data_IF_297199234478
#
_entry.id   IF_297199234478
#
_cell.length_a   1.000
_cell.length_b   1.000
_cell.length_c   1.000
_cell.angle_alpha   90.00
_cell.angle_beta   90.00
_cell.angle_gamma   90.00
#
_symmetry.space_group_name_H-M   'P 1'
#
loop_
_entity.id
_entity.type
_entity.pdbx_description
1 polymer ?
#
# COMPACT_ATOMS: atom_id res chain seq x y z
N UNK A 1 27.49 6.03 1.61
CA UNK A 1 26.33 5.48 1.16
C UNK A 1 25.81 5.34 -0.11
N UNK A 2 25.29 4.43 -0.40
CA UNK A 2 25.16 3.69 -2.19
C UNK A 2 24.06 4.90 -2.22
N UNK A 3 23.57 4.70 -3.82
CA UNK A 3 22.49 5.22 -4.51
C UNK A 3 21.18 4.89 -4.14
N UNK A 4 20.94 3.81 -3.58
CA UNK A 4 19.25 2.93 -3.36
C UNK A 4 19.12 3.49 -2.26
N UNK A 5 20.03 3.26 -0.71
CA UNK A 5 20.25 3.17 0.42
C UNK A 5 19.74 4.83 0.32
N UNK A 6 20.57 5.96 0.00
CA UNK A 6 20.23 7.19 -0.28
C UNK A 6 19.51 7.56 -0.54
N UNK A 7 18.08 6.93 -1.57
CA UNK A 7 17.14 7.33 -1.77
C UNK A 7 16.10 6.55 -1.30
N UNK A 8 16.06 5.31 -0.46
CA UNK A 8 15.21 4.92 0.48
C UNK A 8 15.17 5.43 1.98
N UNK A 9 15.86 6.36 2.15
CA UNK A 9 16.25 7.27 3.76
C UNK A 9 15.70 8.59 3.20
N UNK A 10 15.50 9.39 1.75
CA UNK A 10 15.18 10.37 1.26
C UNK A 10 13.48 10.40 0.93
N UNK A 11 12.85 9.07 1.17
CA UNK A 11 11.69 8.91 1.18
C UNK A 11 10.65 9.59 1.59
N UNK A 12 9.81 10.48 0.90
CA UNK A 12 8.32 11.36 1.56
C UNK A 12 7.11 10.85 0.85
N UNK A 13 5.73 10.34 1.53
CA UNK A 13 5.07 10.34 0.45
C UNK A 13 4.54 11.70 -0.12
N UNK A 14 4.03 12.11 -1.56
CA UNK A 14 4.07 12.85 -2.27
C UNK A 14 2.02 12.96 -2.74
N UNK A 15 1.36 13.77 -1.94
CA UNK A 15 -0.20 13.98 -2.27
C UNK A 15 -0.39 14.98 -3.23
N UNK A 16 0.36 15.82 -3.75
CA UNK A 16 0.23 16.75 -4.49
C UNK A 16 0.84 16.42 -5.86
N UNK A 17 0.47 16.41 -7.27
CA UNK A 17 1.01 15.93 -8.40
C UNK A 17 0.70 17.34 -9.33
N UNK A 18 1.76 16.86 -10.62
CA UNK A 18 1.79 18.39 -11.28
C UNK A 18 0.61 17.41 -12.66
N UNK A 19 0.18 18.18 -13.41
CA UNK A 19 -0.49 17.97 -14.76
C UNK A 19 0.27 17.35 -15.97
N UNK A 20 1.25 16.87 -15.37
CA UNK A 20 2.13 15.82 -16.09
C UNK A 20 1.93 14.20 -16.07
N UNK A 21 1.97 13.98 -17.76
CA UNK A 21 1.84 12.40 -17.57
C UNK A 21 3.31 11.52 -17.22
N UNK A 22 3.12 10.36 -17.07
CA UNK A 22 4.55 9.13 -16.47
C UNK A 22 4.62 9.00 -18.25
N UNK A 23 6.14 8.92 -18.62
CA UNK A 23 5.99 8.24 -20.12
C UNK A 23 6.01 6.84 -19.64
N UNK A 24 5.30 6.46 -20.93
CA UNK A 24 4.83 4.53 -21.12
C UNK A 24 6.03 4.15 -20.71
N UNK A 25 7.29 4.47 -21.67
CA UNK A 25 8.73 3.69 -21.32
C UNK A 25 8.74 3.71 -19.67
N UNK A 26 9.03 4.99 -19.07
CA UNK A 26 9.19 4.52 -17.21
C UNK A 26 7.79 3.95 -16.83
N UNK A 27 6.64 3.81 -17.14
CA UNK A 27 5.75 3.28 -16.16
C UNK A 27 5.76 1.70 -16.40
N UNK A 28 6.61 1.31 -17.35
CA UNK A 28 6.92 -0.32 -18.04
C UNK A 28 8.05 -0.53 -17.16
N UNK A 29 8.94 0.42 -17.29
CA UNK A 29 10.18 0.02 -16.17
C UNK A 29 9.89 0.28 -14.86
N UNK A 30 9.12 1.08 -14.35
CA UNK A 30 8.35 0.77 -12.36
C UNK A 30 7.87 -0.57 -12.58
N UNK A 31 6.74 -1.03 -13.56
CA UNK A 31 6.11 -1.57 -12.83
C UNK A 31 6.70 -3.34 -12.91
N UNK A 32 7.83 -3.24 -13.96
CA UNK A 32 8.73 -4.35 -13.89
C UNK A 32 9.39 -4.32 -13.14
N UNK A 33 10.10 -3.43 -12.26
CA UNK A 33 10.98 -3.53 -11.11
C UNK A 33 10.42 -3.61 -10.03
N UNK A 34 8.89 -3.44 -9.91
CA UNK A 34 7.75 -4.52 -9.32
C UNK A 34 7.65 -5.82 -9.09
N UNK A 35 7.96 -5.80 -10.74
CA UNK A 35 7.64 -7.79 -10.93
C UNK A 35 9.03 -8.43 -10.29
N UNK A 36 10.00 -8.00 -10.06
CA UNK A 36 11.29 -8.88 -9.92
C UNK A 36 11.35 -8.90 -8.07
N UNK A 37 10.18 -8.61 -6.90
CA UNK A 37 10.11 -8.58 -5.91
C UNK A 37 9.89 -9.67 -5.61
N UNK A 38 10.67 -10.47 -4.43
CA UNK A 38 10.53 -11.97 -3.94
C UNK A 38 8.80 -12.00 -3.86
N UNK A 39 8.08 -13.03 -4.32
CA UNK A 39 7.44 -13.85 -4.00
C UNK A 39 7.04 -14.86 -3.20
N UNK A 40 6.14 -15.40 -2.49
CA UNK A 40 6.17 -17.09 -1.87
C UNK A 40 6.11 -17.96 -2.79
N UNK A 41 6.97 -19.07 -2.88
CA UNK A 41 7.09 -20.11 -3.77
C UNK A 41 6.93 -19.53 -5.04
N UNK A 42 7.23 -18.14 -5.73
CA UNK A 42 7.27 -17.62 -6.88
C UNK A 42 6.25 -17.94 -7.06
N UNK A 43 5.04 -18.04 -6.68
CA UNK A 43 3.57 -17.67 -7.16
C UNK A 43 2.98 -16.68 -7.53
N UNK A 44 3.56 -15.21 -7.05
CA UNK A 44 3.30 -14.82 -7.47
C UNK A 44 1.67 -14.10 -7.33
N UNK A 45 1.48 -13.83 -6.18
CA UNK A 45 0.23 -13.95 -6.51
C UNK A 45 -0.97 -12.42 -5.46
N UNK A 46 -0.46 -12.21 -6.35
CA UNK A 46 -1.01 -10.64 -6.71
C UNK A 46 -1.10 -10.35 -8.14
N UNK A 47 -1.86 -9.17 -8.35
CA UNK A 47 -2.21 -8.53 -9.52
C UNK A 47 -1.96 -6.85 -9.71
N UNK A 48 -1.84 -6.44 -10.50
CA UNK A 48 -1.78 -4.60 -10.67
C UNK A 48 -2.45 -4.23 -11.51
N UNK A 49 -3.32 -3.15 -11.27
CA UNK A 49 -4.31 -2.71 -11.88
C UNK A 49 -3.99 -0.75 -12.05
N UNK A 50 -3.75 -1.04 -13.69
CA UNK A 50 -2.90 0.42 -14.17
C UNK A 50 -4.48 1.50 -14.35
N UNK A 51 -4.53 2.44 -13.36
CA UNK A 51 -5.94 3.58 -13.58
C UNK A 51 -5.15 4.80 -14.47
N UNK A 52 -5.32 4.98 -15.39
CA UNK A 52 -4.75 6.16 -16.36
C UNK A 52 -6.12 6.65 -16.18
N UNK A 53 -7.12 5.98 -16.83
CA UNK A 53 -8.94 7.12 -17.03
C UNK A 53 -9.21 8.10 -16.05
N UNK A 54 -9.65 9.18 -16.47
CA UNK A 54 -9.99 10.45 -15.57
C UNK A 54 -11.00 9.97 -15.18
N UNK A 55 -12.14 9.27 -15.81
CA UNK A 55 -13.34 8.82 -14.97
C UNK A 55 -12.95 7.59 -14.30
N UNK A 56 -12.28 6.66 -14.09
CA UNK A 56 -11.75 5.94 -12.75
C UNK A 56 -11.65 6.38 -11.80
N UNK A 57 -10.35 7.04 -11.96
CA UNK A 57 -9.74 8.46 -10.62
C UNK A 57 -11.21 9.15 -10.33
N UNK A 58 -12.25 9.80 -10.92
CA UNK A 58 -13.36 10.27 -10.37
C UNK A 58 -14.14 9.43 -9.55
N UNK A 59 -14.38 8.19 -10.11
CA UNK A 59 -15.10 7.01 -9.72
C UNK A 59 -14.42 6.61 -8.44
N UNK A 60 -13.35 6.35 -7.85
CA UNK A 60 -12.89 6.07 -6.73
C UNK A 60 -12.50 7.56 -6.08
N UNK A 61 -12.56 8.54 -6.16
CA UNK A 61 -12.68 10.01 -5.81
C UNK A 61 -13.26 9.89 -5.23
N UNK A 62 -14.96 9.75 -5.61
CA UNK A 62 -16.05 9.82 -5.17
C UNK A 62 -16.58 8.77 -3.55
N UNK A 63 -15.86 7.36 -3.97
CA UNK A 63 -15.75 6.59 -2.72
C UNK A 63 -15.02 7.30 -1.86
N UNK A 64 -13.38 7.84 -2.46
CA UNK A 64 -12.54 8.02 -1.32
C UNK A 64 -11.85 9.37 -1.64
N UNK A 65 -12.15 10.45 -0.96
CA UNK A 65 -12.21 11.68 -1.44
C UNK A 65 -10.67 12.17 -0.75
N UNK A 66 -9.70 11.55 -1.51
CA UNK A 66 -8.18 12.19 -1.35
C UNK A 66 -7.96 12.60 -2.73
N UNK A 67 -7.38 13.97 -3.00
CA UNK A 67 -7.02 14.66 -3.88
C UNK A 67 -5.63 14.03 -4.56
N UNK A 68 -5.18 13.33 -4.14
CA UNK A 68 -4.03 12.71 -4.79
C UNK A 68 -4.54 11.57 -5.79
N UNK A 69 -5.25 10.64 -5.36
CA UNK A 69 -5.99 10.15 -6.45
C UNK A 69 -6.22 10.78 -7.43
N UNK A 70 -7.28 11.54 -7.35
CA UNK A 70 -7.68 12.28 -8.71
C UNK A 70 -6.77 12.91 -9.46
N UNK A 71 -5.55 13.57 -8.41
CA UNK A 71 -4.64 14.46 -9.45
C UNK A 71 -3.80 13.60 -10.00
N UNK A 72 -3.19 12.33 -9.41
CA UNK A 72 -2.39 11.40 -10.07
C UNK A 72 -2.33 11.52 -11.56
N UNK A 73 -0.80 11.09 -12.36
CA UNK A 73 -1.06 10.83 -13.17
C UNK A 73 -1.34 9.36 -13.77
N UNK A 74 -0.33 7.99 -12.72
CA UNK A 74 -1.39 7.22 -12.46
C UNK A 74 -1.70 6.77 -11.20
N UNK A 75 -3.07 5.82 -10.95
CA UNK A 75 -3.57 5.11 -9.82
C UNK A 75 -2.94 3.72 -10.00
N UNK A 76 -2.38 2.81 -9.33
CA UNK A 76 -1.85 1.51 -9.37
C UNK A 76 -2.94 0.81 -8.47
N UNK A 77 -3.62 -0.06 -8.39
CA UNK A 77 -4.48 -0.85 -7.72
C UNK A 77 -3.86 -2.24 -7.73
N UNK A 78 -3.10 -2.20 -6.11
CA UNK A 78 -2.40 -3.70 -6.00
C UNK A 78 -3.13 -4.68 -5.26
N UNK A 79 -3.87 -5.93 -6.07
CA UNK A 79 -5.08 -6.74 -5.84
C UNK A 79 -4.29 -8.04 -4.99
N UNK A 80 -4.67 -8.74 -3.75
CA UNK A 80 -4.23 -9.46 -3.19
C UNK A 80 -5.06 -10.99 -4.85
N UNK A 81 -4.53 -11.67 -5.17
CA UNK A 81 -4.56 -12.21 -6.55
C UNK A 81 -4.85 -14.37 -6.06
N UNK A 82 -5.40 -15.12 -5.75
CA UNK A 82 -5.23 -16.55 -5.60
C UNK A 82 -6.56 -16.79 -7.00
N UNK A 83 -7.01 -15.98 -7.98
CA UNK A 83 -7.54 -16.37 -8.72
C UNK A 83 -6.62 -17.04 -10.35
N UNK A 84 -5.43 -16.48 -10.09
CA UNK A 84 -4.61 -17.18 -10.68
C UNK A 84 -4.26 -18.52 -10.57
N UNK A 85 -4.16 -19.04 -9.11
CA UNK A 85 -3.90 -19.97 -8.38
C UNK A 85 -4.96 -21.05 -8.36
N UNK A 86 -6.45 -20.54 -8.42
CA UNK A 86 -7.25 -21.49 -8.75
C UNK A 86 -7.10 -22.15 -10.34
N UNK A 87 -7.16 -21.50 -11.12
CA UNK A 87 -6.55 -22.05 -12.66
C UNK A 87 -5.78 -23.22 -12.72
N UNK A 88 -4.69 -22.96 -11.88
CA UNK A 88 -3.36 -23.68 -11.95
C UNK A 88 -3.35 -24.92 -10.99
N UNK A 89 -4.61 -24.84 -9.95
CA UNK A 89 -4.94 -25.66 -9.38
C UNK A 89 -5.91 -26.74 -9.90
N UNK A 90 -6.86 -26.21 -10.38
CA UNK A 90 -7.80 -26.54 -11.19
C UNK A 90 -7.03 -27.84 -12.92
N UNK A 91 -5.77 -27.84 -12.84
CA UNK A 91 -5.28 -28.46 -13.68
C UNK A 91 -4.89 -29.96 -13.47
N UNK A 92 -5.09 -29.77 -12.57
CA UNK A 92 -4.19 -31.52 -11.36
C UNK A 92 -4.86 -31.80 -10.44
N UNK A 93 -6.23 -30.58 -9.60
CA UNK A 93 -6.60 -31.36 -8.44
C UNK A 93 -8.39 -30.77 -8.93
N UNK A 94 -9.28 -31.17 -8.46
CA UNK A 94 -10.97 -30.89 -8.28
C UNK A 94 -10.92 -29.76 -7.30
N UNK A 95 -10.64 -29.98 -6.43
CA UNK A 95 -11.03 -28.78 -5.46
C UNK A 95 -10.07 -27.69 -5.18
N UNK A 96 -10.22 -26.84 -4.59
CA UNK A 96 -9.41 -25.10 -4.23
C UNK A 96 -10.14 -24.87 -3.15
N UNK A 97 -8.76 -24.86 -2.42
CA UNK A 97 -8.87 -24.22 -0.98
C UNK A 97 -8.57 -22.93 -0.69
N UNK A 98 -8.55 -21.70 -1.15
CA UNK A 98 -7.99 -20.46 -1.20
C UNK A 98 -8.52 -19.81 0.12
N UNK A 99 -9.23 -20.55 1.26
CA UNK A 99 -9.58 -19.50 2.78
C UNK A 99 -8.65 -19.85 3.47
N UNK A 100 -8.68 -18.95 4.31
CA UNK A 100 -8.17 -19.18 5.12
C UNK A 100 -7.16 -17.75 5.60
N UNK A 101 -6.34 -17.12 6.77
CA UNK A 101 -5.15 -16.19 7.13
C UNK A 101 -4.28 -15.93 6.54
N UNK A 102 -3.66 -17.80 6.65
CA UNK A 102 -1.94 -17.45 5.65
C UNK A 102 -2.04 -17.49 4.22
N UNK A 103 -3.37 -17.78 3.52
CA UNK A 103 -3.44 -17.27 1.91
C UNK A 103 -3.81 -15.65 1.74
N UNK A 104 -4.30 -15.04 2.84
CA UNK A 104 -4.29 -14.02 2.83
C UNK A 104 -2.52 -13.12 3.41
N UNK A 105 -2.19 -13.83 4.63
CA UNK A 105 -0.88 -13.27 4.57
C UNK A 105 0.11 -13.07 3.25
N UNK A 106 0.12 -14.46 2.72
CA UNK A 106 0.60 -14.74 0.91
C UNK A 106 0.31 -13.61 0.18
N UNK A 107 -0.64 -13.45 -0.16
CA UNK A 107 -0.79 -12.40 -1.04
C UNK A 107 -0.55 -10.86 -0.83
N UNK A 108 -1.59 -10.58 0.74
CA UNK A 108 -0.60 -9.31 1.21
C UNK A 108 0.30 -9.41 0.97
N UNK A 109 1.27 -9.56 1.44
CA UNK A 109 2.79 -9.64 1.25
C UNK A 109 3.48 -9.70 0.08
N UNK A 110 3.09 -10.35 -0.78
CA UNK A 110 3.53 -10.32 -2.23
C UNK A 110 3.20 -9.21 -3.02
N UNK A 111 2.10 -9.19 -2.55
CA UNK A 111 1.41 -7.47 -2.99
C UNK A 111 2.14 -6.14 -2.64
N UNK A 112 2.45 -6.03 -1.37
CA UNK A 112 3.52 -5.52 -0.64
C UNK A 112 4.87 -5.03 -1.06
N UNK A 113 5.33 -6.29 -1.05
CA UNK A 113 6.96 -6.10 -1.59
C UNK A 113 7.10 -5.70 -3.32
N UNK A 114 5.60 -6.35 -4.10
CA UNK A 114 5.99 -5.74 -5.35
C UNK A 114 5.86 -4.17 -5.35
N UNK A 115 4.51 -3.95 -4.41
CA UNK A 115 4.48 -2.30 -4.41
C UNK A 115 5.44 -1.71 -3.57
N UNK A 116 6.17 -1.89 -3.16
CA UNK A 116 7.67 -0.92 -2.13
C UNK A 116 8.89 -0.78 -3.84
N UNK A 117 9.14 -2.33 -3.90
CA UNK A 117 9.90 -2.10 -5.42
C UNK A 117 9.10 -1.55 -6.23
N UNK A 118 7.91 -1.27 -6.72
CA UNK A 118 7.27 -0.39 -7.94
C UNK A 118 7.90 1.35 -7.06
N UNK A 119 7.31 1.53 -5.99
CA UNK A 119 7.51 2.83 -5.74
C UNK A 119 8.57 3.53 -5.56
N UNK A 120 9.60 2.42 -4.95
CA UNK A 120 11.16 2.79 -5.44
C UNK A 120 11.51 3.20 -6.44
N UNK A 121 11.48 2.23 -7.78
CA UNK A 121 11.90 2.50 -9.06
C UNK A 121 10.96 3.36 -9.32
N UNK A 122 9.99 4.27 -9.08
CA UNK A 122 9.21 5.45 -9.33
C UNK A 122 9.90 6.60 -9.15
N UNK A 123 10.58 6.57 -7.68
CA UNK A 123 11.12 7.28 -6.90
C UNK A 123 12.59 7.70 -7.81
N UNK A 124 13.39 6.33 -7.74
CA UNK A 124 14.61 6.24 -8.80
C UNK A 124 14.71 7.25 -9.99
N UNK A 125 13.46 7.32 -10.69
CA UNK A 125 13.09 8.43 -11.99
C UNK A 125 12.77 9.53 -11.89
N UNK A 126 12.29 9.70 -10.43
CA UNK A 126 12.63 11.49 -10.41
C UNK A 126 10.89 11.48 -9.92
N UNK A 127 9.79 10.48 -10.19
CA UNK A 127 8.84 10.49 -9.78
C UNK A 127 8.32 10.47 -8.22
N UNK A 128 7.49 10.66 -7.74
CA UNK A 128 6.69 10.46 -6.52
C UNK A 128 5.56 9.70 -6.34
N UNK A 129 5.08 9.31 -5.01
CA UNK A 129 3.81 8.75 -4.95
C UNK A 129 3.13 8.05 -3.36
N UNK A 130 2.07 7.97 -3.21
CA UNK A 130 1.60 7.95 -1.71
C UNK A 130 0.80 6.30 -1.82
N UNK A 131 0.88 5.40 -0.73
CA UNK A 131 0.28 4.43 -0.63
C UNK A 131 -1.24 4.79 0.41
N UNK A 132 -2.43 4.57 -0.61
CA UNK A 132 -3.38 4.47 0.02
C UNK A 132 -4.20 3.47 0.39
N UNK A 133 -4.13 2.92 1.40
CA UNK A 133 -4.67 1.90 2.41
C UNK A 133 -5.93 1.80 2.94
N UNK A 134 -6.82 3.56 2.84
CA UNK A 134 -8.14 3.80 3.15
C UNK A 134 -8.93 3.32 2.36
N UNK A 135 -8.89 3.28 0.62
CA UNK A 135 -9.36 2.41 -0.25
C UNK A 135 -9.98 0.97 0.58
N UNK A 136 -9.68 0.38 2.07
CA UNK A 136 -10.27 -0.68 2.11
C UNK A 136 -11.55 -0.13 2.86
N UNK A 137 -11.67 0.71 3.10
CA UNK A 137 -12.80 1.24 4.45
C UNK A 137 -13.89 1.30 2.56
N UNK A 138 -13.79 1.33 1.46
CA UNK A 138 -14.87 0.73 0.67
C UNK A 138 -14.65 -0.27 -0.46
N UNK A 139 -13.72 -1.03 -0.04
CA UNK A 139 -13.17 -2.48 -0.19
C UNK A 139 -14.44 -3.18 -1.68
N UNK A 140 -15.63 -3.26 -0.96
CA UNK A 140 -16.69 -3.61 -2.09
C UNK A 140 -17.06 -2.93 -2.97
N UNK A 141 -17.21 -1.43 -2.67
CA UNK A 141 -17.02 -0.31 -4.19
C UNK A 141 -16.29 -0.72 -4.90
N UNK A 142 -15.05 -1.02 -4.00
CA UNK A 142 -13.21 -0.91 -5.12
C UNK A 142 -13.50 -1.79 -5.95
N UNK A 143 -13.75 -3.56 -5.47
CA UNK A 143 -13.93 -4.84 -5.86
C UNK A 143 -14.83 -4.46 -7.04
N UNK A 144 -16.25 -3.95 -7.07
CA UNK A 144 -17.13 -3.97 -7.60
C UNK A 144 -16.52 -3.15 -9.00
N UNK A 145 -16.21 -2.01 -9.14
CA UNK A 145 -15.55 -0.72 -10.14
C UNK A 145 -14.84 -1.25 -11.06
N UNK A 146 -13.68 -2.57 -9.76
CA UNK A 146 -12.47 -2.83 -10.82
C UNK A 146 -12.94 -3.95 -11.42
N UNK A 147 -14.45 -4.77 -11.16
CA UNK A 147 -14.67 -5.96 -11.56
C UNK A 147 -13.57 -6.87 -11.07
N UNK A 148 -13.05 -7.30 -10.04
CA UNK A 148 -12.51 -8.19 -9.24
C UNK A 148 -13.56 -9.20 -9.03
N UNK A 149 -12.95 -10.47 -9.51
CA UNK A 149 -13.53 -11.79 -9.46
C UNK A 149 -13.45 -12.20 -8.01
N UNK A 150 -13.91 -13.32 -7.80
CA UNK A 150 -13.42 -14.65 -6.64
C UNK A 150 -12.44 -14.72 -6.65
N UNK A 151 -11.95 -15.08 -5.48
CA UNK A 151 -10.36 -14.98 -4.97
C UNK A 151 -8.95 -14.08 -4.97
N UNK A 152 -9.54 -12.29 -5.22
CA UNK A 152 -9.07 -11.48 -5.33
C UNK A 152 -10.15 -10.42 -4.35
N UNK A 153 -8.84 -9.45 -3.99
CA UNK A 153 -9.45 -8.71 -3.35
C UNK A 153 -7.83 -7.31 -3.68
N UNK A 154 -8.58 -6.04 -3.31
CA UNK A 154 -7.97 -4.69 -3.06
C UNK A 154 -7.36 -4.61 -1.77
N UNK A 155 -5.78 -4.53 -1.73
CA UNK A 155 -4.77 -4.77 -0.47
C UNK A 155 -4.59 -3.46 -0.40
N UNK A 156 -4.05 -1.86 -1.19
CA UNK A 156 -3.95 -1.18 -1.29
C UNK A 156 -3.77 -0.26 -2.79
N UNK A 157 -3.72 1.36 -2.96
CA UNK A 157 -3.30 1.91 -4.17
C UNK A 157 -2.19 2.52 -3.77
N UNK A 158 -1.32 2.87 -5.07
CA UNK A 158 -0.66 4.07 -4.82
C UNK A 158 -1.19 5.05 -5.97
N UNK A 159 -1.16 6.47 -5.66
CA UNK A 159 -1.46 7.32 -6.53
C UNK A 159 0.43 7.92 -6.93
N UNK A 160 0.28 8.24 -7.88
CA UNK A 160 1.51 8.19 -8.73
C UNK A 160 1.80 9.25 -10.03
N UNK A 161 2.60 10.31 -9.54
CA UNK A 161 2.78 11.21 -10.73
C UNK A 161 4.17 12.12 -10.19
N UNK A 162 4.36 13.44 -11.32
CA UNK A 162 5.39 14.17 -11.35
C UNK A 162 5.07 15.28 -9.67
N UNK A 163 5.62 15.03 -8.91
CA UNK A 163 5.71 15.95 -7.56
C UNK A 163 5.76 17.61 -7.92
N UNK A 164 3.84 17.77 -7.41
CA UNK A 164 3.96 19.00 -7.22
C UNK A 164 4.46 19.75 -5.31
N UNK A 165 4.72 19.38 -4.57
CA UNK A 165 5.49 19.40 -2.96
C UNK A 165 7.11 18.72 -3.17
N UNK A 166 7.09 18.98 -1.95
CA UNK A 166 8.34 18.46 -1.51
C UNK A 166 7.90 18.93 0.22
N UNK A 167 8.44 17.94 0.80
CA UNK A 167 8.51 17.63 2.07
C UNK A 167 9.59 17.16 2.87
N UNK A 168 10.17 17.53 4.13
CA UNK A 168 11.24 16.81 4.94
C UNK A 168 10.76 15.52 5.11
N UNK A 169 11.66 14.69 5.78
CA UNK A 169 11.50 13.36 5.82
C UNK A 169 10.90 13.57 7.13
N UNK A 170 9.68 12.84 7.17
CA UNK A 170 9.32 12.69 8.32
C UNK A 170 9.68 11.46 9.68
N UNK A 171 10.01 11.93 10.56
CA UNK A 171 10.46 10.89 11.42
C UNK A 171 10.44 9.72 11.74
N UNK A 172 10.54 8.76 12.42
CA UNK A 172 10.78 7.27 12.56
C UNK A 172 11.11 6.85 13.64
N UNK A 173 10.61 5.82 14.04
CA UNK A 173 10.55 5.61 16.00
C UNK A 173 12.17 5.48 15.64
N UNK A 174 13.05 5.23 16.85
CA UNK A 174 14.34 5.16 16.78
C UNK A 174 14.70 3.36 16.30
N UNK A 175 15.97 2.97 16.10
CA UNK A 175 16.18 2.02 15.02
C UNK A 175 16.01 0.78 16.24
N UNK A 176 16.61 0.96 17.33
CA UNK A 176 16.33 -0.38 18.37
C UNK A 176 14.98 -0.50 18.97
N UNK A 177 13.94 0.83 18.22
CA UNK A 177 12.63 0.48 18.89
C UNK A 177 11.66 -0.63 17.99
N UNK A 178 12.33 -0.54 16.78
CA UNK A 178 11.77 -1.54 15.79
C UNK A 178 12.71 -2.80 15.24
N UNK A 179 14.06 -2.59 15.30
CA UNK A 179 15.04 -3.99 15.15
C UNK A 179 15.56 -4.24 16.56
N UNK A 180 15.31 -5.55 17.04
CA UNK A 180 15.35 -6.21 18.47
C UNK A 180 16.65 -7.72 18.03
N UNK A 181 18.16 -7.43 18.79
CA UNK A 181 18.93 -8.73 19.05
C UNK A 181 18.13 -9.98 19.81
N UNK A 182 18.20 -11.09 18.80
CA UNK A 182 17.77 -12.33 19.04
C UNK A 182 16.47 -12.44 19.37
N UNK A 183 15.28 -11.56 20.68
CA UNK A 183 14.27 -11.41 21.04
C UNK A 183 13.60 -10.37 20.59
N UNK A 184 12.19 -10.92 21.07
CA UNK A 184 11.63 -9.34 20.96
C UNK A 184 11.53 -8.78 22.37
N UNK A 185 11.79 -7.65 22.45
CA UNK A 185 11.79 -7.06 23.34
C UNK A 185 10.47 -6.45 23.62
N UNK A 186 9.52 -6.52 25.36
CA UNK A 186 8.56 -5.87 25.69
C UNK A 186 8.58 -4.50 25.65
N UNK A 187 8.38 -3.05 25.35
CA UNK A 187 8.06 -1.97 24.95
C UNK A 187 7.07 -1.24 26.16
N UNK A 188 7.48 -0.43 27.01
CA UNK A 188 7.19 -0.10 28.22
C UNK A 188 6.67 1.40 27.23
N UNK A 189 6.00 2.58 27.95
CA UNK A 189 5.18 3.65 27.66
C UNK A 189 6.29 4.64 27.47
N UNK A 190 7.44 4.22 27.59
CA UNK A 190 8.53 5.55 27.54
C UNK A 190 8.67 5.62 26.18
N UNK A 191 8.62 4.55 25.43
CA UNK A 191 9.11 4.33 24.22
C UNK A 191 7.98 5.55 23.36
N UNK A 192 6.77 5.20 23.52
CA UNK A 192 5.48 5.71 22.96
C UNK A 192 5.73 7.46 23.34
N UNK A 193 5.58 8.13 24.49
CA UNK A 193 5.85 9.10 24.90
C UNK A 193 7.10 9.89 24.29
N UNK A 194 8.25 9.36 24.52
CA UNK A 194 9.45 9.58 23.80
C UNK A 194 9.18 10.18 22.56
N UNK A 195 8.14 9.26 21.87
CA UNK A 195 8.61 9.34 20.14
C UNK A 195 7.07 10.49 19.69
N UNK A 196 6.33 10.47 20.92
CA UNK A 196 5.40 11.67 20.50
C UNK A 196 6.09 13.16 20.86
N UNK A 197 6.57 13.23 21.41
CA UNK A 197 8.03 14.52 21.39
C UNK A 197 8.45 14.65 20.47
N UNK A 198 8.95 13.75 19.51
CA UNK A 198 9.69 13.53 18.38
C UNK A 198 9.09 14.11 17.60
N UNK A 199 7.59 13.57 17.19
CA UNK A 199 6.95 14.04 16.40
C UNK A 199 6.10 15.62 16.47
N UNK A 200 5.95 15.91 17.85
CA UNK A 200 5.82 17.14 18.26
C UNK A 200 6.66 18.48 17.48
N UNK A 201 7.91 17.76 18.19
CA UNK A 201 9.25 18.93 17.09
C UNK A 201 9.64 18.78 16.33
N UNK A 202 8.54 17.85 15.37
CA UNK A 202 9.08 17.84 13.87
C UNK A 202 7.50 18.78 13.19
N UNK A 203 6.87 18.53 13.53
CA UNK A 203 5.19 19.32 13.12
C UNK A 203 5.34 20.43 13.94
N UNK A 204 6.01 21.05 14.47
CA UNK A 204 5.50 22.43 15.43
C UNK A 204 4.54 22.65 15.62
N UNK A 205 4.24 24.54 15.26
CA UNK A 205 2.82 24.37 14.89
C UNK A 205 1.76 23.82 14.16
N UNK A 206 2.11 22.75 13.81
CA UNK A 206 0.57 22.05 12.88
C UNK A 206 0.67 20.23 13.50
N UNK A 207 0.86 20.80 15.06
CA UNK A 207 0.61 18.87 15.59
C UNK A 207 -0.91 19.76 16.11
N UNK A 208 -1.70 18.44 15.60
CA UNK A 208 -3.27 18.31 15.76
C UNK A 208 -3.32 17.63 16.97
N UNK A 209 -2.99 16.09 16.59
CA UNK A 209 -2.84 15.09 17.89
C UNK A 209 -1.65 14.44 17.70
N UNK A 210 -0.69 13.86 18.62
CA UNK A 210 0.22 13.35 18.81
C UNK A 210 0.06 11.82 18.01
N UNK A 211 1.42 11.03 17.97
CA UNK A 211 1.44 9.88 17.01
C UNK A 211 0.90 8.74 18.16
N UNK A 212 0.34 8.83 19.59
CA UNK A 212 -0.21 8.14 20.44
C UNK A 212 -1.94 7.91 20.58
N UNK A 213 -2.31 9.50 20.32
CA UNK A 213 -3.45 9.49 19.48
C UNK A 213 -4.37 9.10 18.78
N UNK A 214 -3.54 9.57 17.89
CA UNK A 214 -3.47 8.77 16.45
C UNK A 214 -3.82 7.45 16.36
N UNK A 215 -2.57 6.42 16.88
CA UNK A 215 -2.82 4.92 17.08
C UNK A 215 -4.31 4.83 17.59
N UNK A 216 -4.50 5.61 19.25
CA UNK A 216 -5.55 5.39 19.72
C UNK A 216 -6.81 5.79 18.65
N UNK A 217 -7.16 6.41 18.44
CA UNK A 217 -8.36 6.83 17.17
C UNK A 217 -8.33 5.58 16.50
N UNK A 218 -7.14 4.55 15.64
CA UNK A 218 -7.61 3.82 14.61
C UNK A 218 -8.01 2.28 15.33
N UNK A 219 -7.12 1.89 16.20
CA UNK A 219 -6.65 0.78 17.45
C UNK A 219 -7.42 0.50 18.71
N UNK A 220 -7.95 1.51 19.29
CA UNK A 220 -9.07 1.92 20.09
C UNK A 220 -10.11 1.55 19.59
N UNK A 221 -10.71 1.58 18.46
CA UNK A 221 -11.98 1.34 17.63
C UNK A 221 -12.30 -0.11 17.06
N UNK A 222 -13.51 -0.40 17.27
CA UNK A 222 -13.87 -2.01 16.58
C UNK A 222 -13.70 -2.06 15.29
N UNK A 223 -13.08 -2.80 14.71
CA UNK A 223 -12.35 -3.00 13.43
C UNK A 223 -13.89 -3.14 12.18
N UNK A 224 -13.14 -2.54 11.41
CA UNK A 224 -14.24 -2.10 9.93
C UNK A 224 -14.52 -3.85 9.13
N UNK A 225 -15.88 -3.94 9.08
CA UNK A 225 -16.33 -4.76 8.41
C UNK A 225 -16.37 -5.52 7.14
N UNK A 226 -16.05 -4.20 6.46
CA UNK A 226 -16.11 -3.92 5.32
C UNK A 226 -15.39 -5.08 3.94
N UNK A 227 -14.08 -5.02 4.55
CA UNK A 227 -13.21 -5.88 4.23
C UNK A 227 -13.26 -7.09 4.57
N UNK A 228 -13.79 -7.78 5.54
CA UNK A 228 -14.56 -9.12 5.96
C UNK A 228 -15.67 -9.38 5.24
N UNK A 229 -16.45 -8.69 5.09
CA UNK A 229 -17.83 -9.02 3.98
C UNK A 229 -16.78 -9.06 2.74
N UNK A 230 -16.36 -8.34 2.18
CA UNK A 230 -15.60 -8.78 0.52
C UNK A 230 -14.78 -9.90 0.84
N UNK A 231 -14.08 -10.36 1.39
CA UNK A 231 -13.22 -11.62 1.57
C UNK A 231 -14.06 -13.02 1.60
N UNK A 232 -15.12 -12.73 2.83
CA UNK A 232 -16.36 -13.83 2.48
C UNK A 232 -16.83 -13.82 1.05
N UNK A 233 -17.63 -12.84 0.67
CA UNK A 233 -17.92 -13.05 -0.85
C UNK A 233 -16.85 -13.27 -1.62
N UNK A 234 -15.76 -12.87 -1.61
CA UNK A 234 -14.66 -13.73 -2.41
C UNK A 234 -14.10 -14.69 -2.04
N UNK A 235 -14.74 -15.62 -1.55
CA UNK A 235 -14.14 -17.15 -0.79
C UNK A 235 -13.12 -17.12 -0.19
N UNK A 236 -12.11 -16.28 0.42
CA UNK A 236 -11.23 -16.55 0.55
C UNK A 236 -11.36 -16.23 2.12
N UNK A 237 -12.81 -16.28 3.05
CA UNK A 237 -13.19 -16.58 4.45
C UNK A 237 -13.94 -17.51 4.78
#
# INVERSE_FOLDING_TARGET
MNETIRLMNAHFSVRRFKEEAIKEADLKEILSAGQMASSWKNFQSYSVIVVKSKEKKEALYDLLPQEAIRQSAIFLLFVGDLNRAEKAVKLHEKDFHPEGVDNLLITSVDAALAAQNTLLAAESLGYGGVIIGMLRYCSEEVAKLFRLPDYTYPVFGIALGVPNQQHAVKPRLPLEQVAFEEEYQEQDLSVVTAYDKVQADYAGARVTDSWSERLAAQFGQPEQEETKKLLEKHKLL
#
